data_IF_856899071834
#
_entry.id   IF_856899071834
#
_cell.length_a   1.000
_cell.length_b   1.000
_cell.length_c   1.000
_cell.angle_alpha   90.00
_cell.angle_beta   90.00
_cell.angle_gamma   90.00
#
_symmetry.space_group_name_H-M   'P 1'
#
loop_
_entity.id
_entity.type
_entity.pdbx_description
1 polymer ?
#
# COMPACT_ATOMS: atom_id res chain seq x y z
N UNK A 1 21.85 46.99 71.70
CA UNK A 1 21.22 45.43 71.54
C UNK A 1 20.81 46.00 69.97
N UNK A 2 20.18 46.75 69.94
CA UNK A 2 18.94 46.75 68.71
C UNK A 2 20.05 46.63 67.31
N UNK A 3 20.86 47.10 67.04
CA UNK A 3 22.13 47.60 65.98
C UNK A 3 22.23 46.01 65.72
N UNK A 4 23.11 45.29 66.42
CA UNK A 4 23.73 44.01 66.00
C UNK A 4 22.07 42.82 65.31
N UNK A 5 21.18 43.41 66.11
CA UNK A 5 19.81 42.94 65.60
C UNK A 5 19.38 42.86 64.13
N UNK A 6 19.45 43.99 64.14
CA UNK A 6 19.35 45.06 62.20
C UNK A 6 20.02 44.13 61.47
N UNK A 7 21.93 44.62 62.02
CA UNK A 7 22.58 43.75 61.08
C UNK A 7 22.80 42.18 60.46
N UNK A 8 22.15 41.87 61.86
CA UNK A 8 21.87 40.26 61.61
C UNK A 8 20.61 40.27 60.43
N UNK A 9 19.60 40.79 60.50
CA UNK A 9 18.23 40.70 59.72
C UNK A 9 18.90 41.26 58.36
N UNK A 10 19.75 42.49 58.46
CA UNK A 10 19.68 42.61 56.54
C UNK A 10 21.00 41.45 56.22
N UNK A 11 22.14 40.98 56.66
CA UNK A 11 22.60 39.78 56.42
C UNK A 11 21.40 38.50 56.18
N UNK A 12 21.13 38.55 56.25
CA UNK A 12 19.81 37.29 55.89
C UNK A 12 19.14 37.64 54.98
N UNK A 13 18.43 38.99 54.74
CA UNK A 13 17.64 39.47 53.91
C UNK A 13 18.67 39.60 52.18
N UNK A 14 20.16 39.47 52.62
CA UNK A 14 20.80 39.74 51.71
C UNK A 14 21.25 38.57 51.23
N UNK A 15 21.65 37.37 52.03
CA UNK A 15 22.07 35.85 51.88
C UNK A 15 20.62 35.18 51.01
N UNK A 16 19.60 35.22 51.32
CA UNK A 16 18.04 35.62 50.90
C UNK A 16 17.92 36.02 49.07
N UNK A 17 17.97 36.98 49.02
CA UNK A 17 18.07 37.82 47.76
C UNK A 17 19.03 37.15 46.58
N UNK A 18 20.64 37.06 47.54
CA UNK A 18 21.69 36.65 46.70
C UNK A 18 21.37 35.16 45.99
N UNK A 19 20.27 34.01 47.28
CA UNK A 19 20.14 32.35 46.62
C UNK A 19 18.60 33.03 45.67
N UNK A 20 18.36 33.99 45.77
CA UNK A 20 16.63 34.39 44.50
C UNK A 20 17.76 34.70 43.77
N UNK A 21 19.14 35.33 43.61
CA UNK A 21 19.66 35.28 41.84
C UNK A 21 20.15 34.42 41.37
N UNK A 22 20.50 33.53 42.45
CA UNK A 22 21.50 32.16 42.42
C UNK A 22 20.96 31.06 41.26
N UNK A 23 19.33 31.17 42.42
CA UNK A 23 18.46 30.32 41.90
C UNK A 23 17.88 30.86 40.53
N UNK A 24 17.56 31.76 39.75
CA UNK A 24 17.29 33.00 39.12
C UNK A 24 18.50 32.13 37.86
N UNK A 25 19.41 32.51 37.86
CA UNK A 25 20.55 32.37 37.09
C UNK A 25 20.73 31.38 36.47
N UNK A 26 20.33 29.85 37.46
CA UNK A 26 20.78 28.65 37.50
C UNK A 26 19.14 28.23 36.24
N UNK A 27 18.00 29.11 36.68
CA UNK A 27 16.56 28.47 35.68
C UNK A 27 17.16 29.20 34.32
N UNK A 28 17.31 30.55 34.49
CA UNK A 28 17.97 31.08 33.38
C UNK A 28 18.86 30.27 32.30
N UNK A 29 20.03 29.90 33.09
CA UNK A 29 20.75 29.12 32.04
C UNK A 29 20.02 27.34 31.59
N UNK A 30 19.05 26.93 32.96
CA UNK A 30 18.61 25.78 32.21
C UNK A 30 17.68 25.95 31.18
N UNK A 31 16.81 27.27 31.03
CA UNK A 31 15.69 27.08 30.02
C UNK A 31 16.97 27.61 28.51
N UNK A 32 17.96 28.34 28.36
CA UNK A 32 18.56 28.27 27.32
C UNK A 32 19.14 27.69 26.84
N UNK A 33 19.65 26.27 28.25
CA UNK A 33 20.46 24.49 27.66
C UNK A 33 19.30 24.20 26.76
N UNK A 34 18.22 23.97 27.46
CA UNK A 34 17.20 23.29 27.21
C UNK A 34 16.42 24.16 25.21
N UNK A 35 16.58 25.37 25.27
CA UNK A 35 16.39 25.59 24.16
C UNK A 35 17.04 25.12 23.16
N UNK A 36 18.39 25.29 23.61
CA UNK A 36 20.03 25.16 22.69
C UNK A 36 19.50 23.11 22.41
N UNK A 37 19.56 22.35 23.10
CA UNK A 37 19.23 21.32 23.09
C UNK A 37 17.76 20.65 22.23
N UNK A 38 17.03 21.36 22.47
CA UNK A 38 15.74 21.74 21.21
C UNK A 38 16.32 21.84 19.83
N UNK A 39 16.48 23.24 19.19
CA UNK A 39 17.26 23.71 18.34
C UNK A 39 18.36 23.22 17.75
N UNK A 40 19.38 22.29 18.52
CA UNK A 40 20.17 21.56 17.91
C UNK A 40 20.36 20.70 17.77
N UNK A 41 19.17 19.75 18.30
CA UNK A 41 18.83 18.16 18.35
C UNK A 41 17.46 17.49 18.15
N UNK A 42 16.63 18.31 18.67
CA UNK A 42 15.40 17.23 18.59
C UNK A 42 14.71 18.43 17.65
N UNK A 43 14.59 19.38 17.37
CA UNK A 43 13.66 20.01 16.20
C UNK A 43 14.74 19.00 14.51
N UNK A 44 15.62 19.31 14.90
CA UNK A 44 16.12 18.76 13.37
C UNK A 44 16.09 17.38 13.52
N UNK A 45 16.00 16.39 14.59
CA UNK A 45 16.00 14.87 14.23
C UNK A 45 14.27 15.09 13.60
N UNK A 46 13.33 15.68 14.42
CA UNK A 46 11.81 15.86 14.52
C UNK A 46 11.88 15.85 12.43
N UNK A 47 12.50 17.29 11.98
CA UNK A 47 12.10 17.46 10.55
C UNK A 47 12.67 16.47 9.74
N UNK A 48 14.30 16.16 10.29
CA UNK A 48 14.63 15.15 9.39
C UNK A 48 13.40 13.90 8.70
N UNK A 49 13.08 13.10 10.17
CA UNK A 49 12.71 12.04 10.40
C UNK A 49 11.00 12.16 9.66
N UNK A 50 10.52 13.11 9.47
CA UNK A 50 9.09 13.25 8.02
C UNK A 50 9.52 12.79 7.24
N UNK A 51 8.39 12.42 6.66
CA UNK A 51 8.35 11.82 4.86
C UNK A 51 8.73 12.99 3.88
N UNK A 52 8.03 14.07 4.11
CA UNK A 52 7.99 15.41 3.61
C UNK A 52 9.48 15.77 3.48
N UNK A 53 10.43 15.39 4.57
CA UNK A 53 11.61 15.79 4.30
C UNK A 53 12.18 14.98 3.04
N UNK A 54 11.83 14.42 2.93
CA UNK A 54 12.59 13.23 1.66
C UNK A 54 11.78 13.83 0.35
N UNK A 55 11.39 15.49 0.32
CA UNK A 55 10.76 15.40 -0.88
C UNK A 55 11.85 16.08 -1.79
N UNK A 56 12.84 16.97 -1.11
CA UNK A 56 14.25 17.94 -1.68
C UNK A 56 15.04 17.02 -2.47
N UNK A 57 15.32 15.48 -2.24
CA UNK A 57 15.98 15.01 -2.72
C UNK A 57 15.51 14.43 -4.37
N UNK A 58 16.04 14.54 -5.63
CA UNK A 58 15.66 14.07 -6.85
C UNK A 58 15.07 12.71 -7.08
N UNK A 59 15.99 11.70 -6.30
CA UNK A 59 15.78 10.04 -5.71
C UNK A 59 14.70 9.76 -5.17
N UNK A 60 14.46 10.58 -3.91
CA UNK A 60 13.31 10.22 -3.39
C UNK A 60 11.84 10.88 -3.58
N UNK A 61 12.29 12.08 -4.37
CA UNK A 61 11.10 12.87 -4.77
C UNK A 61 9.83 11.49 -5.07
N UNK A 62 10.40 10.96 -6.12
CA UNK A 62 9.56 10.03 -7.22
C UNK A 62 8.78 8.82 -6.05
N UNK A 63 9.25 8.68 -5.18
CA UNK A 63 9.12 7.63 -3.86
C UNK A 63 7.96 8.15 -3.17
N UNK A 64 8.08 9.47 -2.39
CA UNK A 64 7.25 10.01 -2.04
C UNK A 64 6.03 10.87 -2.33
N UNK A 65 6.28 10.78 -3.52
CA UNK A 65 5.19 11.77 -4.19
C UNK A 65 4.09 10.15 -4.71
N UNK A 66 4.95 9.05 -5.06
CA UNK A 66 3.92 7.67 -4.82
C UNK A 66 3.29 7.41 -3.65
N UNK A 67 4.66 7.55 -2.50
CA UNK A 67 3.34 7.13 -1.35
C UNK A 67 2.45 7.58 -0.54
N UNK A 68 2.35 9.08 -0.96
CA UNK A 68 1.67 10.25 -0.51
C UNK A 68 0.28 10.15 -1.35
N UNK A 69 0.22 9.43 -2.50
CA UNK A 69 -1.17 8.85 -2.73
C UNK A 69 -1.43 7.64 -2.64
N UNK A 70 -0.89 7.07 -1.66
CA UNK A 70 -1.12 5.59 -1.56
C UNK A 70 -2.00 5.51 -0.32
N UNK A 71 -2.35 3.87 0.03
CA UNK A 71 -3.03 3.96 1.28
C UNK A 71 -2.49 4.34 2.76
N UNK A 72 -1.01 4.33 2.65
CA UNK A 72 -0.02 3.90 3.77
C UNK A 72 0.39 5.79 3.66
N UNK A 73 0.09 6.79 3.44
CA UNK A 73 -0.01 7.99 3.21
C UNK A 73 0.42 8.97 4.69
N UNK A 74 -0.36 8.14 5.71
CA UNK A 74 -0.46 8.45 6.90
C UNK A 74 1.04 7.71 8.01
N UNK A 75 1.69 6.71 7.10
CA UNK A 75 2.66 6.06 7.68
C UNK A 75 4.07 6.33 7.59
N UNK A 76 4.59 6.65 8.56
CA UNK A 76 5.96 7.41 8.54
C UNK A 76 7.01 5.99 7.58
N UNK A 77 8.20 6.81 6.89
CA UNK A 77 8.95 5.66 5.69
C UNK A 77 9.65 5.24 6.61
N UNK A 78 10.00 5.47 8.28
CA UNK A 78 10.60 4.46 8.80
C UNK A 78 10.20 3.45 9.28
N UNK A 79 8.65 3.32 9.63
CA UNK A 79 7.75 2.41 9.95
C UNK A 79 7.60 1.16 9.12
N UNK A 80 8.15 1.38 7.82
CA UNK A 80 8.33 0.01 6.84
C UNK A 80 9.51 -0.27 6.41
N UNK A 81 10.88 0.87 6.60
CA UNK A 81 12.21 0.77 5.58
C UNK A 81 13.34 0.18 7.23
N UNK A 82 12.40 0.29 8.34
CA UNK A 82 13.37 0.31 9.78
C UNK A 82 13.04 -0.98 10.71
N UNK A 83 13.29 -1.66 10.68
CA UNK A 83 13.26 -2.58 11.86
C UNK A 83 12.16 -1.84 13.15
N UNK A 84 11.24 -2.75 13.53
CA UNK A 84 10.17 -1.64 14.43
C UNK A 84 10.56 -1.97 15.76
N UNK A 85 12.18 -2.48 15.97
CA UNK A 85 12.64 -2.80 17.25
C UNK A 85 13.30 -1.41 17.89
N UNK A 86 13.13 -1.26 19.58
CA UNK A 86 13.46 -0.04 19.57
C UNK A 86 15.01 0.69 19.33
N UNK A 87 15.78 -0.31 19.57
CA UNK A 87 17.48 0.04 19.23
C UNK A 87 17.58 0.15 17.34
N UNK A 88 16.93 -0.83 17.01
CA UNK A 88 16.81 -0.14 14.99
C UNK A 88 16.41 1.35 14.84
N UNK A 89 14.91 1.74 15.05
CA UNK A 89 14.26 3.16 15.58
C UNK A 89 15.26 4.26 16.00
N UNK A 90 16.20 3.71 17.28
CA UNK A 90 17.07 4.99 17.76
C UNK A 90 18.02 4.81 17.13
N UNK A 91 19.06 3.98 16.38
CA UNK A 91 19.86 4.48 15.50
C UNK A 91 19.20 4.92 14.36
N UNK A 92 18.18 4.82 13.49
CA UNK A 92 17.91 5.46 12.48
C UNK A 92 17.52 7.24 12.76
N UNK A 93 16.96 7.49 14.32
CA UNK A 93 16.95 9.23 14.26
C UNK A 93 18.29 9.42 14.40
N UNK A 94 19.15 9.14 15.01
CA UNK A 94 20.67 9.45 15.02
C UNK A 94 21.11 9.43 13.92
N UNK A 95 21.35 9.10 13.05
CA UNK A 95 21.22 8.47 11.46
C UNK A 95 20.80 10.01 11.00
N UNK A 96 19.13 10.37 10.97
CA UNK A 96 18.50 11.41 10.34
C UNK A 96 18.69 12.83 11.24
N UNK A 97 19.64 13.04 12.15
CA UNK A 97 20.16 13.81 12.91
C UNK A 97 21.89 14.08 11.93
N UNK A 98 22.48 13.55 11.63
CA UNK A 98 23.33 13.16 11.18
C UNK A 98 22.91 13.66 9.52
N UNK A 99 21.98 13.46 9.00
CA UNK A 99 21.59 13.80 7.49
C UNK A 99 20.83 15.28 7.19
N UNK A 100 20.52 15.92 8.47
CA UNK A 100 19.84 16.87 8.56
C UNK A 100 21.14 18.03 8.43
N UNK A 101 22.07 17.73 8.85
CA UNK A 101 23.23 18.49 8.94
C UNK A 101 23.97 18.47 7.67
N UNK A 102 24.13 17.02 7.11
CA UNK A 102 24.83 16.65 5.67
C UNK A 102 23.70 17.58 4.52
N UNK A 103 22.61 17.40 4.56
CA UNK A 103 21.92 18.03 3.71
C UNK A 103 21.88 19.38 3.73
N UNK A 104 22.59 20.06 4.82
CA UNK A 104 22.54 22.01 4.47
C UNK A 104 23.77 22.24 3.87
N UNK A 105 25.42 21.04 4.26
CA UNK A 105 26.45 21.47 4.08
C UNK A 105 26.75 20.85 1.97
N UNK A 106 25.74 19.36 2.06
CA UNK A 106 25.53 18.86 0.71
C UNK A 106 24.26 18.75 0.26
N UNK A 107 23.72 19.92 -0.85
CA UNK A 107 21.87 19.64 -0.74
C UNK A 107 22.11 18.77 -2.13
N UNK A 108 23.15 18.40 -3.08
CA UNK A 108 22.87 17.37 -4.01
C UNK A 108 22.96 15.69 -3.78
N UNK A 109 23.07 15.73 -2.60
CA UNK A 109 23.67 14.44 -1.92
C UNK A 109 22.14 13.47 -1.50
N UNK A 110 22.24 12.60 -2.47
CA UNK A 110 20.83 11.58 -1.77
C UNK A 110 21.25 10.73 -0.82
N UNK A 111 20.49 10.54 0.33
CA UNK A 111 21.20 10.01 1.72
C UNK A 111 20.70 8.41 1.30
N UNK A 112 21.66 7.33 1.57
CA UNK A 112 21.14 6.22 1.50
C UNK A 112 20.81 5.47 2.84
N UNK A 113 19.42 5.73 3.63
CA UNK A 113 19.32 5.39 4.55
C UNK A 113 17.67 4.81 4.62
N UNK A 114 17.11 4.23 4.00
CA UNK A 114 16.06 3.79 3.56
C UNK A 114 16.32 2.22 3.04
N UNK A 115 16.66 0.84 3.90
CA UNK A 115 16.64 -0.09 3.03
C UNK A 115 15.48 -0.70 2.66
N UNK A 116 15.54 -1.88 1.94
CA UNK A 116 13.95 -2.83 1.58
C UNK A 116 13.35 -2.82 2.92
N UNK A 117 12.04 -3.16 3.16
CA UNK A 117 11.57 -3.22 4.16
C UNK A 117 11.54 -5.04 4.23
N UNK A 118 12.11 -4.49 5.97
CA UNK A 118 12.14 -6.36 6.43
C UNK A 118 10.50 -6.93 6.79
N UNK A 119 10.69 -7.74 7.00
CA UNK A 119 8.88 -8.46 6.85
C UNK A 119 8.54 -8.18 8.33
N UNK A 120 8.99 -8.00 9.23
CA UNK A 120 8.25 -7.45 11.06
C UNK A 120 7.79 -6.29 10.87
N UNK A 121 8.39 -5.20 10.37
CA UNK A 121 8.12 -4.22 9.74
C UNK A 121 6.59 -4.37 9.41
N UNK A 122 5.99 -4.96 8.23
CA UNK A 122 4.54 -5.31 8.16
C UNK A 122 4.07 -6.11 8.90
N UNK A 123 4.37 -6.80 9.51
CA UNK A 123 3.62 -7.86 10.58
C UNK A 123 3.24 -7.02 11.87
N UNK A 124 3.79 -6.30 12.02
CA UNK A 124 3.43 -4.88 12.87
C UNK A 124 1.72 -4.56 13.02
N UNK A 125 1.38 -4.75 11.55
CA UNK A 125 -0.25 -4.36 10.98
C UNK A 125 -0.56 -5.78 10.77
N UNK A 126 -0.03 -6.06 9.84
CA UNK A 126 -0.31 -7.32 8.84
C UNK A 126 -0.03 -8.88 10.00
N UNK A 127 -1.29 -9.26 9.62
CA UNK A 127 -1.03 -10.94 9.89
C UNK A 127 -1.30 -12.13 9.06
N UNK A 128 -0.40 -12.85 8.96
CA UNK A 128 0.36 -13.74 8.05
C UNK A 128 -0.78 -15.09 8.09
N UNK A 129 -1.84 -15.17 8.56
CA UNK A 129 -2.94 -16.09 8.74
C UNK A 129 -4.11 -15.94 8.16
N UNK A 130 -3.74 -15.51 6.66
CA UNK A 130 -4.88 -15.68 5.38
C UNK A 130 -4.58 -17.00 4.69
N UNK A 131 -5.28 -17.74 4.32
CA UNK A 131 -5.24 -18.59 3.48
C UNK A 131 -5.95 -18.27 2.09
N UNK A 132 -6.08 -17.43 1.63
CA UNK A 132 -6.88 -16.45 0.34
C UNK A 132 -6.23 -14.90 0.18
N UNK A 133 -5.89 -14.42 -0.92
CA UNK A 133 -5.78 -13.18 -1.30
C UNK A 133 -7.12 -12.01 -1.17
N UNK A 134 -7.44 -11.16 -1.17
CA UNK A 134 -8.15 -10.44 -0.85
C UNK A 134 -9.43 -10.35 -2.34
N UNK A 135 -8.53 -10.70 -3.27
CA UNK A 135 -9.28 -11.04 -4.75
C UNK A 135 -9.96 -12.45 -5.03
N UNK A 136 -9.79 -13.11 -3.80
CA UNK A 136 -10.23 -14.70 -3.52
C UNK A 136 -9.88 -16.05 -4.66
N UNK A 137 -9.28 -15.10 -5.38
CA UNK A 137 -8.51 -16.30 -6.72
C UNK A 137 -7.91 -16.80 -6.52
N UNK A 138 -6.40 -16.24 -5.76
CA UNK A 138 -5.27 -17.43 -5.20
C UNK A 138 -5.27 -17.73 -3.93
N UNK A 139 -4.53 -19.15 -4.08
CA UNK A 139 -4.42 -20.20 -2.77
C UNK A 139 -2.95 -19.73 -2.87
N UNK A 140 -2.41 -19.18 -1.86
CA UNK A 140 -1.14 -18.88 -1.47
C UNK A 140 -0.89 -18.41 -0.28
N UNK A 141 -0.23 -19.94 0.33
CA UNK A 141 -0.21 -19.98 1.85
C UNK A 141 1.33 -19.46 2.04
N UNK A 142 0.88 -18.41 2.43
CA UNK A 142 1.79 -17.63 3.45
C UNK A 142 2.94 -18.11 4.49
N UNK A 143 2.54 -18.90 5.47
CA UNK A 143 3.28 -20.03 6.11
C UNK A 143 4.27 -20.14 5.32
N UNK A 144 4.06 -21.32 4.33
CA UNK A 144 4.96 -21.84 3.63
C UNK A 144 5.93 -20.37 2.72
N UNK A 145 6.03 -19.78 2.17
CA UNK A 145 6.61 -18.78 1.59
C UNK A 145 7.37 -18.03 2.91
N UNK A 146 6.85 -17.32 3.88
CA UNK A 146 7.07 -16.40 4.64
C UNK A 146 7.86 -17.21 5.63
N UNK A 147 7.38 -18.01 6.26
CA UNK A 147 8.02 -18.71 7.32
C UNK A 147 8.99 -19.97 7.16
N UNK A 148 8.35 -20.72 6.19
CA UNK A 148 9.74 -21.81 6.24
C UNK A 148 10.48 -21.76 5.26
N UNK A 149 10.10 -21.05 3.78
CA UNK A 149 11.10 -20.64 3.10
C UNK A 149 11.84 -19.34 3.36
N UNK A 150 11.26 -18.42 4.26
CA UNK A 150 12.22 -17.22 4.96
C UNK A 150 11.71 -16.25 3.92
N UNK A 151 11.11 -16.19 2.78
CA UNK A 151 10.81 -15.12 1.80
C UNK A 151 10.59 -13.74 2.71
N UNK A 152 10.95 -12.58 1.49
CA UNK A 152 10.28 -11.21 1.80
C UNK A 152 8.72 -10.86 1.48
N UNK A 153 8.32 -10.28 2.46
CA UNK A 153 6.81 -9.64 2.01
C UNK A 153 7.04 -8.99 0.61
N UNK A 154 8.20 -8.68 0.55
CA UNK A 154 8.49 -7.25 -0.60
C UNK A 154 8.41 -7.76 -1.84
N UNK A 155 8.92 -9.16 -1.74
CA UNK A 155 8.87 -10.26 -2.89
C UNK A 155 7.74 -10.26 -3.94
N UNK A 156 6.55 -10.45 -2.94
CA UNK A 156 5.36 -10.40 -4.09
C UNK A 156 4.53 -9.52 -4.15
N UNK A 157 4.57 -8.08 -2.53
CA UNK A 157 4.29 -7.36 -2.68
C UNK A 157 5.34 -6.01 -2.83
N UNK A 158 5.61 -6.28 -4.07
CA UNK A 158 6.79 -4.87 -4.53
C UNK A 158 6.29 -3.89 -4.99
N UNK A 159 4.76 -3.54 -5.24
CA UNK A 159 4.23 -2.21 -5.73
C UNK A 159 3.48 -1.97 -4.73
N UNK A 160 3.78 -2.34 -3.24
CA UNK A 160 2.51 -1.36 -2.06
C UNK A 160 2.48 -0.02 -2.50
N UNK A 161 2.95 0.75 -2.18
CA UNK A 161 3.14 2.25 -1.97
C UNK A 161 4.21 3.28 -2.79
N UNK A 162 5.10 2.22 -3.82
CA UNK A 162 6.02 2.87 -4.76
C UNK A 162 5.65 2.45 -5.94
N UNK A 163 4.96 3.05 -6.81
CA UNK A 163 4.92 2.84 -7.95
C UNK A 163 3.57 1.81 -7.87
N UNK A 164 3.08 1.81 -9.25
CA UNK A 164 2.15 0.79 -9.72
C UNK A 164 3.05 -0.13 -10.80
N UNK A 165 2.38 -1.17 -10.97
CA UNK A 165 2.90 -2.37 -12.17
C UNK A 165 2.73 -1.71 -13.27
N UNK A 166 3.40 -2.18 -14.32
CA UNK A 166 2.81 -2.10 -15.47
C UNK A 166 1.87 -2.15 -16.59
N UNK A 167 0.58 -2.84 -15.01
CA UNK A 167 -1.00 -3.16 -15.52
C UNK A 167 -1.23 -1.97 -14.71
N UNK A 168 -0.46 -1.39 -13.95
CA UNK A 168 -1.68 0.11 -13.36
C UNK A 168 -2.44 -0.51 -11.97
N UNK A 169 -1.70 -1.89 -11.57
CA UNK A 169 -2.19 -2.01 -10.03
C UNK A 169 -1.01 -2.37 -9.19
N UNK A 170 -1.21 -2.60 -7.89
CA UNK A 170 -0.45 -2.83 -6.93
C UNK A 170 -0.34 -4.63 -7.00
N UNK A 171 -0.87 -5.46 -7.74
CA UNK A 171 -1.22 -6.60 -7.11
C UNK A 171 0.39 -7.35 -7.98
N UNK A 172 0.63 -8.34 -7.42
CA UNK A 172 1.92 -9.22 -7.96
C UNK A 172 1.44 -9.71 -9.51
N UNK A 173 2.10 -9.48 -10.10
CA UNK A 173 2.36 -10.29 -11.78
C UNK A 173 2.80 -11.64 -11.60
N UNK A 174 1.98 -12.26 -12.38
CA UNK A 174 2.36 -13.53 -12.33
C UNK A 174 3.46 -14.08 -12.61
N UNK A 175 4.14 -13.41 -13.41
CA UNK A 175 5.35 -13.64 -14.18
C UNK A 175 6.48 -13.46 -12.43
N UNK A 176 6.05 -12.76 -11.22
CA UNK A 176 6.61 -13.06 -10.50
C UNK A 176 6.50 -14.70 -9.73
N UNK A 177 5.26 -15.24 -9.81
CA UNK A 177 5.25 -16.20 -9.28
C UNK A 177 6.03 -17.48 -9.69
N UNK A 178 6.16 -17.58 -11.32
CA UNK A 178 6.60 -18.63 -12.41
C UNK A 178 8.37 -18.08 -11.99
N UNK A 179 8.89 -17.18 -11.57
CA UNK A 179 9.82 -17.39 -11.06
C UNK A 179 10.27 -18.59 -10.25
N UNK A 180 9.30 -18.71 -9.70
CA UNK A 180 9.72 -20.44 -8.88
C UNK A 180 8.80 -21.74 -9.57
N UNK A 181 7.82 -21.58 -9.46
CA UNK A 181 6.86 -21.69 -9.79
C UNK A 181 6.51 -22.18 -11.39
N UNK A 182 7.66 -22.79 -11.97
CA UNK A 182 8.64 -23.19 -13.05
C UNK A 182 8.35 -24.69 -13.33
N UNK A 183 7.98 -25.72 -12.86
CA UNK A 183 7.91 -27.11 -12.64
C UNK A 183 8.98 -27.50 -12.30
N UNK A 184 10.22 -27.02 -12.27
CA UNK A 184 11.90 -27.48 -11.43
C UNK A 184 11.89 -27.11 -10.46
N UNK A 185 11.23 -25.70 -9.76
CA UNK A 185 11.99 -25.72 -8.24
C UNK A 185 10.94 -25.59 -7.49
N UNK A 186 9.20 -25.44 -8.07
CA UNK A 186 7.61 -25.82 -7.82
C UNK A 186 6.86 -25.88 -8.44
N UNK A 187 5.88 -26.66 -8.50
CA UNK A 187 4.66 -26.70 -8.96
C UNK A 187 4.11 -25.74 -9.77
N UNK A 188 3.93 -25.48 -10.99
CA UNK A 188 3.42 -24.94 -12.04
C UNK A 188 2.25 -24.62 -12.66
N UNK A 189 1.25 -26.10 -12.19
CA UNK A 189 0.05 -26.21 -12.29
C UNK A 189 -1.11 -24.89 -11.83
N UNK A 190 -1.83 -24.83 -13.12
CA UNK A 190 -2.82 -23.35 -13.07
C UNK A 190 -3.72 -23.47 -11.81
N UNK A 191 -4.25 -24.41 -11.20
CA UNK A 191 -4.91 -24.88 -10.38
C UNK A 191 -4.21 -24.97 -8.98
N UNK A 192 -2.64 -25.10 -9.17
CA UNK A 192 -1.59 -24.88 -7.81
C UNK A 192 -2.15 -23.45 -7.20
N UNK A 193 -2.04 -22.58 -8.12
CA UNK A 193 -2.59 -21.29 -7.49
C UNK A 193 -3.63 -20.34 -7.44
N UNK A 194 -4.47 -21.20 -8.54
CA UNK A 194 -6.09 -20.43 -9.10
C UNK A 194 -6.92 -21.37 -8.04
N UNK A 195 -7.83 -20.55 -7.12
CA UNK A 195 -9.36 -21.38 -6.75
C UNK A 195 -10.37 -21.81 -7.65
N UNK A 196 -10.21 -20.35 -9.10
CA UNK A 196 -11.43 -20.51 -9.55
C UNK A 196 -10.88 -20.18 -11.30
N UNK A 197 -10.63 -20.09 -11.96
CA UNK A 197 -10.21 -20.41 -13.24
C UNK A 197 -11.57 -19.90 -14.11
N UNK A 198 -12.09 -19.37 -14.46
CA UNK A 198 -13.43 -19.25 -15.77
C UNK A 198 -12.48 -18.73 -16.86
N UNK A 199 -12.15 -19.60 -17.85
CA UNK A 199 -11.55 -19.15 -18.84
C UNK A 199 -12.95 -19.52 -20.00
N UNK A 200 -12.83 -18.87 -21.26
CA UNK A 200 -13.81 -19.53 -22.26
C UNK A 200 -13.35 -20.85 -22.71
N UNK A 201 -14.76 -21.90 -23.44
CA UNK A 201 -14.35 -23.44 -23.64
C UNK A 201 -13.38 -23.70 -24.74
N UNK A 202 -12.36 -22.87 -25.77
CA UNK A 202 -11.53 -22.98 -26.20
C UNK A 202 -10.22 -22.88 -25.36
N UNK A 203 -9.99 -22.57 -24.46
CA UNK A 203 -9.21 -22.56 -23.49
C UNK A 203 -8.49 -24.40 -22.77
N UNK A 204 -9.75 -25.20 -23.54
CA UNK A 204 -9.28 -26.86 -23.28
C UNK A 204 -8.69 -27.36 -23.78
N UNK A 205 -8.36 -27.07 -25.10
CA UNK A 205 -7.87 -27.83 -26.26
C UNK A 205 -6.29 -28.40 -25.98
N UNK A 206 -5.96 -29.80 -26.14
CA UNK A 206 -5.27 -29.78 -25.32
C UNK A 206 -4.04 -29.63 -25.44
N UNK A 207 -3.43 -29.00 -26.91
CA UNK A 207 -2.53 -28.35 -27.74
C UNK A 207 -2.53 -26.79 -27.14
N UNK A 208 -3.55 -26.20 -26.21
CA UNK A 208 -3.58 -24.75 -26.01
C UNK A 208 -2.50 -24.21 -25.45
N UNK A 209 -1.47 -25.03 -24.88
CA UNK A 209 0.13 -24.63 -24.29
C UNK A 209 0.79 -24.44 -25.36
N UNK A 210 0.51 -25.27 -26.39
CA UNK A 210 1.71 -25.13 -27.37
C UNK A 210 1.29 -24.05 -28.51
N UNK A 211 0.09 -23.85 -28.40
CA UNK A 211 -0.49 -22.98 -29.64
C UNK A 211 -0.73 -21.45 -29.10
N UNK A 212 -1.24 -20.96 -27.50
CA UNK A 212 -1.05 -20.04 -26.97
C UNK A 212 0.30 -19.40 -27.38
N UNK A 213 1.36 -19.80 -27.07
CA UNK A 213 2.98 -18.71 -26.40
C UNK A 213 2.77 -18.65 -27.92
N UNK A 214 2.36 -19.08 -29.53
CA UNK A 214 2.91 -18.65 -30.99
C UNK A 214 2.33 -18.04 -31.31
N UNK A 215 0.59 -17.63 -30.52
CA UNK A 215 -0.09 -16.06 -31.08
C UNK A 215 0.40 -14.58 -30.22
N UNK A 216 1.58 -14.77 -29.22
CA UNK A 216 1.87 -13.73 -28.73
C UNK A 216 2.50 -12.92 -29.46
N UNK A 217 3.06 -12.95 -30.80
CA UNK A 217 3.48 -12.34 -31.98
C UNK A 217 2.39 -11.85 -32.62
N UNK A 218 1.03 -11.91 -32.87
CA UNK A 218 0.05 -11.59 -33.19
C UNK A 218 -1.41 -11.28 -32.40
N UNK A 219 -1.08 -11.29 -31.40
CA UNK A 219 -2.02 -10.76 -30.46
C UNK A 219 -1.99 -10.06 -29.17
N UNK A 220 -2.25 -9.39 -28.71
CA UNK A 220 -1.81 -8.49 -27.46
C UNK A 220 -2.04 -8.93 -26.01
N UNK A 221 -1.44 -9.60 -25.22
CA UNK A 221 -1.79 -10.34 -24.08
C UNK A 221 -2.94 -9.73 -23.23
N UNK A 222 -2.81 -8.49 -23.59
CA UNK A 222 -3.93 -7.36 -22.51
C UNK A 222 -5.40 -7.89 -23.16
N UNK A 223 -5.29 -7.90 -24.73
CA UNK A 223 -6.50 -8.36 -25.28
C UNK A 223 -7.66 -9.21 -24.84
N UNK A 224 -6.62 -10.04 -24.51
CA UNK A 224 -7.86 -11.42 -23.95
C UNK A 224 -7.41 -11.42 -22.01
N UNK A 225 -6.33 -11.04 -21.71
CA UNK A 225 -6.30 -11.16 -20.02
C UNK A 225 -6.62 -9.77 -18.93
N UNK A 226 -6.52 -8.72 -19.89
CA UNK A 226 -7.29 -8.02 -19.09
C UNK A 226 -8.26 -7.58 -18.60
N UNK A 227 -9.44 -8.58 -19.41
CA UNK A 227 -11.07 -8.54 -19.17
C UNK A 227 -11.10 -9.48 -17.52
N UNK A 228 -10.65 -8.78 -16.42
CA UNK A 228 -11.59 -9.28 -15.55
C UNK A 228 -11.76 -7.90 -14.45
N UNK A 229 -13.18 -8.05 -14.16
CA UNK A 229 -13.66 -6.93 -13.28
C UNK A 229 -14.38 -5.66 -13.56
N UNK A 230 -13.60 -5.07 -14.81
CA UNK A 230 -14.25 -3.53 -15.24
C UNK A 230 -15.53 -3.63 -16.16
N UNK A 231 -15.90 -4.54 -16.96
CA UNK A 231 -16.79 -4.67 -17.90
C UNK A 231 -17.94 -4.08 -16.88
N UNK A 232 -18.60 -4.32 -15.93
CA UNK A 232 -20.00 -3.74 -15.32
C UNK A 232 -19.50 -2.21 -15.04
N UNK A 233 -18.29 -1.76 -14.45
CA UNK A 233 -17.95 -0.96 -13.98
C UNK A 233 -17.50 0.83 -14.81
N UNK A 234 -17.55 0.19 -15.73
CA UNK A 234 -17.51 1.35 -17.09
C UNK A 234 -18.47 1.89 -17.47
N UNK A 235 -20.06 1.22 -17.32
CA UNK A 235 -20.86 1.83 -17.63
C UNK A 235 -21.62 2.28 -16.27
N UNK A 236 -21.59 1.51 -15.42
CA UNK A 236 -21.95 1.81 -13.90
C UNK A 236 -21.60 3.02 -12.91
N UNK A 237 -20.47 3.78 -13.57
CA UNK A 237 -19.54 4.47 -13.06
C UNK A 237 -20.03 5.85 -13.88
N UNK A 238 -20.96 6.00 -15.10
CA UNK A 238 -21.39 6.84 -16.03
C UNK A 238 -23.24 6.64 -15.26
N UNK A 239 -23.81 7.32 -15.06
CA UNK A 239 -25.02 7.17 -14.87
C UNK A 239 -25.55 7.79 -16.10
N UNK A 240 -26.35 7.41 -16.98
CA UNK A 240 -27.32 8.43 -17.98
C UNK A 240 -28.36 9.15 -17.03
N UNK A 241 -28.93 10.47 -18.00
CA UNK A 241 -29.76 10.78 -17.44
C UNK A 241 -31.79 10.34 -17.27
N UNK A 242 -31.74 8.84 -18.20
CA UNK A 242 -32.48 8.47 -17.90
C UNK A 242 -32.75 7.40 -17.04
N UNK A 243 -32.15 7.89 -15.60
CA UNK A 243 -32.21 6.74 -14.83
C UNK A 243 -32.26 7.48 -13.37
N UNK A 244 -33.93 7.61 -13.01
CA UNK A 244 -34.47 8.32 -11.94
C UNK A 244 -34.26 7.59 -10.15
N UNK A 245 -34.43 8.05 -9.43
CA UNK A 245 -33.84 8.12 -8.31
C UNK A 245 -34.66 6.44 -7.48
N UNK A 246 -35.79 6.29 -8.14
CA UNK A 246 -36.14 4.63 -7.50
C UNK A 246 -35.85 2.92 -8.45
N UNK A 247 -34.90 3.50 -9.04
CA UNK A 247 -34.52 2.04 -10.02
C UNK A 247 -33.83 0.88 -9.04
N UNK A 248 -33.29 1.19 -8.01
CA UNK A 248 -32.94 0.03 -7.01
C UNK A 248 -33.99 -0.95 -6.49
N UNK A 249 -35.22 -0.22 -6.36
CA UNK A 249 -36.41 -0.63 -5.92
C UNK A 249 -36.90 -1.73 -6.73
N UNK A 250 -36.50 -1.33 -7.99
CA UNK A 250 -37.81 -2.12 -9.09
C UNK A 250 -36.77 -3.11 -10.04
N UNK A 251 -35.14 -2.81 -9.57
CA UNK A 251 -34.48 -3.45 -10.20
C UNK A 251 -34.84 -5.11 -10.02
N UNK A 252 -34.86 -5.64 -8.93
CA UNK A 252 -35.22 -7.10 -8.19
C UNK A 252 -35.98 -7.70 -9.17
N UNK A 253 -37.72 -6.82 -9.45
CA UNK A 253 -38.28 -7.67 -10.38
C UNK A 253 -38.46 -8.30 -11.94
N UNK A 254 -37.86 -6.92 -12.20
CA UNK A 254 -37.56 -7.03 -13.82
C UNK A 254 -36.49 -8.20 -14.19
N UNK A 255 -35.10 -8.36 -13.43
CA UNK A 255 -34.09 -9.57 -13.67
C UNK A 255 -34.76 -10.67 -13.84
N UNK A 256 -36.18 -11.18 -12.88
CA UNK A 256 -36.71 -12.36 -12.03
C UNK A 256 -37.05 -12.85 -13.43
N UNK A 257 -38.07 -11.65 -14.31
CA UNK A 257 -38.42 -12.31 -15.32
C UNK A 257 -37.62 -12.78 -16.73
N UNK A 258 -36.71 -11.69 -17.32
CA UNK A 258 -35.39 -11.92 -18.01
C UNK A 258 -33.90 -11.65 -17.80
N UNK A 259 -33.01 -12.41 -18.25
CA UNK A 259 -31.93 -12.59 -17.31
C UNK A 259 -30.56 -11.04 -18.30
N UNK A 260 -30.09 -11.10 -17.40
CA UNK A 260 -29.18 -10.06 -18.13
C UNK A 260 -29.18 -8.61 -18.87
N UNK A 261 -29.05 -8.27 -20.00
CA UNK A 261 -29.46 -7.26 -20.92
C UNK A 261 -31.00 -7.29 -21.48
N UNK A 262 -31.19 -8.31 -21.15
CA UNK A 262 -32.90 -8.55 -22.33
C UNK A 262 -33.75 -8.69 -21.00
N UNK A 263 -33.87 -8.42 -19.54
CA UNK A 263 -34.65 -7.74 -18.48
C UNK A 263 -35.00 -6.68 -18.88
N UNK A 264 -34.15 -5.56 -19.95
CA UNK A 264 -34.88 -4.36 -20.44
C UNK A 264 -34.81 -3.97 -22.18
N UNK A 265 -33.54 -4.64 -22.52
CA UNK A 265 -33.68 -3.80 -23.93
C UNK A 265 -34.53 -5.21 -24.92
N UNK A 266 -34.67 -4.85 -25.76
CA UNK A 266 -35.17 -5.30 -26.69
C UNK A 266 -34.31 -5.56 -28.32
N UNK A 267 -34.47 -7.27 -28.67
CA UNK A 267 -33.58 -7.50 -29.93
C UNK A 267 -32.60 -6.76 -30.46
N UNK A 268 -33.69 -5.33 -31.20
CA UNK A 268 -33.09 -4.63 -31.92
C UNK A 268 -31.99 -3.46 -31.61
N UNK A 269 -32.04 -3.46 -30.15
CA UNK A 269 -30.75 -2.80 -29.66
C UNK A 269 -29.32 -3.55 -29.88
N UNK A 270 -29.17 -5.12 -29.74
CA UNK A 270 -28.17 -5.45 -30.18
C UNK A 270 -27.97 -6.03 -31.08
N UNK A 271 -28.73 -6.37 -31.87
CA UNK A 271 -28.56 -6.44 -33.83
C UNK A 271 -27.80 -5.24 -34.03
N UNK A 272 -28.11 -3.60 -33.63
CA UNK A 272 -27.30 -2.31 -34.51
C UNK A 272 -25.58 -2.49 -33.87
N UNK A 273 -25.23 -3.56 -33.19
CA UNK A 273 -24.08 -3.29 -32.96
C UNK A 273 -23.33 -5.09 -33.04
N UNK A 274 -24.07 -5.95 -33.16
CA UNK A 274 -23.74 -7.12 -33.19
C UNK A 274 -24.20 -8.27 -34.93
N UNK A 275 -25.27 -7.55 -35.40
CA UNK A 275 -25.69 -8.06 -36.52
C UNK A 275 -26.63 -9.20 -36.55
N UNK A 276 -26.70 -10.00 -35.24
CA UNK A 276 -27.14 -10.71 -34.93
C UNK A 276 -27.56 -10.59 -33.16
N UNK A 277 -28.84 -10.89 -32.55
CA UNK A 277 -28.89 -11.08 -30.95
C UNK A 277 -27.90 -11.91 -30.29
N UNK A 278 -27.12 -11.62 -29.57
CA UNK A 278 -25.90 -12.67 -28.94
C UNK A 278 -26.79 -13.72 -27.84
N UNK A 279 -26.58 -14.72 -28.28
CA UNK A 279 -26.88 -15.79 -27.49
C UNK A 279 -26.54 -15.88 -26.03
N UNK A 280 -27.25 -15.45 -25.19
CA UNK A 280 -26.38 -15.13 -23.50
C UNK A 280 -26.80 -16.38 -22.54
N UNK A 281 -26.54 -17.13 -22.44
CA UNK A 281 -26.49 -18.24 -21.68
C UNK A 281 -27.61 -19.63 -21.75
N UNK A 282 -28.23 -20.42 -22.41
CA UNK A 282 -28.68 -21.25 -22.33
C UNK A 282 -28.26 -22.72 -21.25
N UNK A 283 -28.87 -22.69 -20.74
CA UNK A 283 -28.33 -23.93 -19.72
C UNK A 283 -29.97 -24.78 -19.43
N UNK A 284 -30.61 -25.46 -19.68
CA UNK A 284 -31.37 -26.89 -19.05
C UNK A 284 -32.30 -26.59 -18.23
N UNK A 285 -33.47 -26.49 -18.67
CA UNK A 285 -34.77 -26.60 -17.93
C UNK A 285 -34.44 -27.96 -16.82
N UNK A 286 -35.07 -28.53 -15.82
CA UNK A 286 -35.24 -29.65 -15.20
C UNK A 286 -36.14 -30.46 -15.83
N UNK A 287 -35.70 -31.65 -16.04
CA UNK A 287 -37.16 -33.02 -16.45
C UNK A 287 -37.87 -32.92 -15.79
N UNK A 288 -39.00 -32.61 -16.26
CA UNK A 288 -40.47 -33.19 -15.56
C UNK A 288 -40.76 -34.38 -16.03
N UNK A 289 -40.66 -35.37 -14.96
CA UNK A 289 -41.62 -36.48 -15.59
C UNK A 289 -43.14 -36.29 -15.60
N UNK A 290 -43.54 -37.10 -16.92
CA UNK A 290 -44.88 -37.41 -16.96
C UNK A 290 -44.90 -38.24 -18.58
#
# INVERSE_FOLDING_TARGET
>A
MPRERFEETMRDIRRRIDAMRERKSLYLFLAAAGVALFVTILAPVYIASQPAYFKRYPVTEKYWSSWSKSTHAEIACSRCHVPPDILSQARHRLRMLEEFYLSALMPGRSPDILEPPPNDACRKCHATNRTASPSGDLRIPHKAHVIVLKMKCITCHNWVVHFRNPEGTHAPRMATCLKCHNGKRAKNGCSDCHKKKTFPVGHRAANWLVIHPKQQAKVNCKGCHGWVRNWCRECHTKRPASHVTRWRSLHGDKVAVRRNCEACHVSSFCIKCHGEVPRLNRRMAPKFVR
#
